data_IF_871178251287
#
_entry.id   IF_871178251287
#
_cell.length_a   1.000
_cell.length_b   1.000
_cell.length_c   1.000
_cell.angle_alpha   90.00
_cell.angle_beta   90.00
_cell.angle_gamma   90.00
#
_symmetry.space_group_name_H-M   'P 1'
#
loop_
_entity.id
_entity.type
_entity.pdbx_description
1 polymer ?
#
# COMPACT_ATOMS: atom_id res chain seq x y z
N UNK A 1 1.41 3.05 -21.29
CA UNK A 1 0.80 2.14 -21.40
C UNK A 1 0.13 1.32 -20.32
N UNK A 2 0.21 2.03 -18.95
CA UNK A 2 -0.58 1.40 -17.39
C UNK A 2 -1.66 1.80 -17.66
N UNK A 3 -2.28 2.97 -17.68
CA UNK A 3 -3.67 4.05 -17.56
C UNK A 3 -4.95 3.05 -18.40
N UNK A 4 -4.24 2.82 -19.35
CA UNK A 4 -5.51 1.80 -20.18
C UNK A 4 -6.00 0.28 -19.35
N UNK A 5 -5.24 -0.27 -18.39
CA UNK A 5 -5.57 -1.33 -18.08
C UNK A 5 -6.68 -1.13 -16.83
N UNK A 6 -7.11 0.08 -16.08
CA UNK A 6 -7.83 -0.10 -15.42
C UNK A 6 -9.00 0.22 -16.28
N UNK A 7 -8.98 1.29 -16.71
CA UNK A 7 -10.56 1.29 -17.88
C UNK A 7 -10.78 0.38 -18.39
N UNK A 8 -9.90 -0.43 -19.00
CA UNK A 8 -10.25 -1.98 -19.14
C UNK A 8 -10.93 -2.64 -18.74
N UNK A 9 -10.31 -3.25 -17.08
CA UNK A 9 -10.81 -3.83 -16.20
C UNK A 9 -12.23 -3.36 -15.91
N UNK A 10 -12.51 -1.70 -15.61
CA UNK A 10 -13.99 -1.32 -15.38
C UNK A 10 -14.93 -1.98 -16.61
N UNK A 11 -14.68 -1.84 -17.69
CA UNK A 11 -15.52 -1.59 -18.82
C UNK A 11 -15.70 -3.20 -18.90
N UNK A 12 -14.81 -4.35 -18.59
CA UNK A 12 -15.38 -5.82 -18.12
C UNK A 12 -15.71 -5.93 -16.87
N UNK A 13 -15.98 -5.75 -16.11
CA UNK A 13 -16.50 -5.98 -14.97
C UNK A 13 -18.13 -5.20 -14.82
N UNK A 14 -18.44 -4.09 -15.47
CA UNK A 14 -19.73 -3.73 -16.17
C UNK A 14 -20.27 -4.74 -16.87
N UNK A 15 -19.72 -5.14 -18.12
CA UNK A 15 -20.19 -6.26 -18.86
C UNK A 15 -20.49 -7.40 -18.02
N UNK A 16 -19.93 -7.87 -17.12
CA UNK A 16 -19.77 -9.03 -16.13
C UNK A 16 -21.33 -8.71 -15.26
N UNK A 17 -21.47 -7.54 -14.76
CA UNK A 17 -22.78 -7.75 -13.61
C UNK A 17 -23.37 -7.13 -14.57
N UNK A 18 -23.81 -6.85 -15.74
CA UNK A 18 -25.07 -6.97 -17.04
C UNK A 18 -25.25 -8.29 -17.38
N UNK A 19 -24.13 -8.86 -17.53
CA UNK A 19 -24.85 -10.06 -17.55
C UNK A 19 -25.28 -11.18 -16.67
N UNK A 20 -24.90 -11.21 -15.17
CA UNK A 20 -25.03 -11.33 -14.04
C UNK A 20 -26.65 -10.96 -13.59
N UNK A 21 -27.09 -9.48 -13.90
CA UNK A 21 -28.02 -8.77 -13.89
C UNK A 21 -29.17 -9.34 -14.55
N UNK A 22 -28.80 -9.75 -15.80
CA UNK A 22 -29.78 -10.35 -16.92
C UNK A 22 -30.30 -11.93 -16.53
N UNK A 23 -28.90 -13.01 -16.11
CA UNK A 23 -29.50 -14.01 -15.33
C UNK A 23 -30.35 -13.99 -13.81
N UNK A 24 -30.32 -13.07 -13.43
CA UNK A 24 -30.88 -12.65 -12.08
C UNK A 24 -32.19 -12.51 -12.29
N UNK A 25 -32.74 -11.63 -13.07
CA UNK A 25 -33.91 -11.46 -13.73
C UNK A 25 -34.82 -12.45 -14.40
N UNK A 26 -34.00 -13.78 -15.02
CA UNK A 26 -34.41 -14.60 -15.90
C UNK A 26 -34.71 -15.96 -14.94
N UNK A 27 -33.72 -16.20 -14.00
CA UNK A 27 -33.54 -17.18 -13.26
C UNK A 27 -34.21 -16.57 -11.81
N UNK A 28 -34.76 -16.03 -11.70
CA UNK A 28 -35.55 -15.58 -10.09
C UNK A 28 -36.93 -16.60 -9.80
N UNK A 29 -36.57 -17.71 -10.37
CA UNK A 29 -37.81 -18.97 -9.84
C UNK A 29 -37.32 -19.58 -8.77
N UNK A 30 -38.46 -19.51 -7.64
CA UNK A 30 -38.57 -19.81 -6.03
C UNK A 30 -37.56 -21.21 -6.33
N UNK A 31 -36.53 -21.77 -5.33
CA UNK A 31 -36.02 -22.91 -5.24
C UNK A 31 -36.20 -23.08 -3.89
N UNK A 32 -36.65 -24.56 -3.41
CA UNK A 32 -36.85 -24.71 -1.71
C UNK A 32 -35.18 -24.53 -1.64
N UNK A 33 -34.88 -23.91 -0.32
CA UNK A 33 -33.68 -24.32 -0.10
C UNK A 33 -33.51 -24.65 1.75
N UNK A 34 -33.04 -25.53 1.91
CA UNK A 34 -33.19 -26.19 3.18
C UNK A 34 -31.68 -25.57 4.04
N UNK A 35 -32.02 -24.56 4.75
CA UNK A 35 -31.03 -24.43 5.70
C UNK A 35 -31.23 -24.93 7.04
N UNK A 36 -30.13 -25.85 7.48
CA UNK A 36 -30.46 -26.96 8.25
C UNK A 36 -30.95 -26.79 9.51
N UNK A 37 -32.06 -25.90 9.86
CA UNK A 37 -33.32 -25.59 10.66
C UNK A 37 -34.20 -25.11 9.91
N UNK A 38 -34.21 -24.64 8.51
CA UNK A 38 -35.36 -23.08 8.21
C UNK A 38 -35.07 -23.43 5.89
N UNK A 39 -36.78 -23.90 6.41
CA UNK A 39 -36.73 -24.39 4.77
C UNK A 39 -37.31 -22.59 4.36
N UNK A 40 -37.02 -22.16 2.97
CA UNK A 40 -37.70 -20.62 2.54
C UNK A 40 -37.40 -21.02 0.59
N UNK A 41 -38.12 -20.50 0.38
CA UNK A 41 -38.27 -20.34 -1.05
C UNK A 41 -37.57 -19.39 -1.43
N UNK A 42 -36.59 -18.98 -1.83
CA UNK A 42 -36.05 -17.89 -2.55
C UNK A 42 -35.08 -18.68 -3.68
N UNK A 43 -35.14 -17.41 -4.46
CA UNK A 43 -34.58 -17.47 -6.20
C UNK A 43 -32.78 -17.77 -5.56
N UNK A 44 -32.42 -18.51 -6.11
CA UNK A 44 -30.66 -19.38 -5.69
C UNK A 44 -29.77 -18.32 -5.72
N UNK A 45 -30.31 -17.32 -6.97
CA UNK A 45 -29.37 -16.16 -7.11
C UNK A 45 -28.96 -15.39 -6.08
N UNK A 46 -30.29 -14.71 -5.01
CA UNK A 46 -29.76 -14.21 -3.99
C UNK A 46 -29.13 -14.74 -2.76
N UNK A 47 -29.06 -16.71 -2.70
CA UNK A 47 -28.10 -16.60 -1.92
C UNK A 47 -26.58 -16.76 -2.69
N UNK A 48 -26.62 -16.73 -4.06
CA UNK A 48 -25.17 -16.88 -4.78
C UNK A 48 -24.54 -15.22 -4.70
N UNK A 49 -25.69 -13.94 -4.75
CA UNK A 49 -24.95 -12.85 -4.95
C UNK A 49 -24.75 -12.62 -2.97
N UNK A 50 -25.06 -13.10 -2.23
CA UNK A 50 -25.22 -13.09 -0.77
C UNK A 50 -23.45 -13.33 -0.42
N UNK A 51 -23.34 -14.46 -0.95
CA UNK A 51 -22.10 -15.48 -0.27
C UNK A 51 -20.71 -14.65 -1.08
N UNK A 52 -21.23 -14.36 -2.18
CA UNK A 52 -19.96 -13.50 -2.81
C UNK A 52 -19.89 -12.33 -2.08
N UNK A 53 -21.03 -11.68 -2.10
CA UNK A 53 -21.28 -10.43 -0.79
C UNK A 53 -19.99 -10.27 -0.01
N UNK A 54 -20.41 -11.51 1.25
CA UNK A 54 -19.61 -12.32 2.30
C UNK A 54 -18.02 -12.36 2.14
N UNK A 55 -17.94 -12.78 1.06
CA UNK A 55 -16.59 -13.12 0.80
C UNK A 55 -15.73 -11.99 0.01
N UNK A 56 -16.22 -10.76 -0.49
CA UNK A 56 -15.83 -9.99 -0.74
C UNK A 56 -15.73 -8.45 0.16
N UNK A 57 -16.42 -8.72 1.62
CA UNK A 57 -16.35 -7.77 2.90
C UNK A 57 -15.56 -8.54 3.15
N UNK A 58 -15.21 -9.68 3.32
CA UNK A 58 -14.06 -10.29 4.25
C UNK A 58 -12.72 -10.32 3.88
N UNK A 59 -12.20 -10.23 2.18
CA UNK A 59 -11.21 -9.73 1.56
C UNK A 59 -11.08 -8.10 1.88
N UNK A 60 -11.97 -7.68 1.97
CA UNK A 60 -11.62 -5.79 1.96
C UNK A 60 -11.24 -5.44 3.49
N UNK A 61 -11.91 -6.68 4.50
CA UNK A 61 -11.92 -6.04 5.83
C UNK A 61 -10.12 -6.25 5.87
N UNK A 62 -9.28 -7.77 5.88
CA UNK A 62 -8.28 -7.99 5.58
C UNK A 62 -7.29 -7.03 5.04
N UNK A 63 -8.33 -6.38 3.47
CA UNK A 63 -7.24 -5.75 2.73
C UNK A 63 -7.06 -4.50 3.56
N UNK A 64 -8.14 -3.77 4.42
CA UNK A 64 -7.48 -2.09 5.11
C UNK A 64 -6.72 -3.08 6.18
N UNK A 65 -6.60 -3.90 6.82
CA UNK A 65 -5.97 -4.10 7.68
C UNK A 65 -4.53 -4.46 7.67
N UNK A 66 -4.39 -5.29 6.04
CA UNK A 66 -2.86 -5.66 5.75
C UNK A 66 -2.41 -3.79 5.46
N UNK A 67 -3.45 -2.99 4.81
CA UNK A 67 -2.72 -1.57 4.08
C UNK A 67 -2.32 -0.74 5.55
N UNK A 68 -2.97 -0.74 6.14
CA UNK A 68 -2.57 -0.34 7.98
C UNK A 68 -1.20 -0.20 8.14
N UNK A 69 -0.89 -1.82 8.77
CA UNK A 69 0.29 -2.34 8.77
C UNK A 69 1.12 -1.86 8.19
N UNK A 70 0.92 -1.62 6.34
CA UNK A 70 1.84 -1.32 5.79
C UNK A 70 2.58 0.00 5.68
N UNK A 71 1.40 1.04 6.00
CA UNK A 71 1.54 2.67 6.31
C UNK A 71 2.32 2.72 7.40
N UNK A 72 2.01 1.83 8.31
CA UNK A 72 3.12 2.31 9.75
C UNK A 72 4.57 1.84 9.59
N UNK A 73 4.61 0.81 8.73
CA UNK A 73 6.23 0.14 8.22
C UNK A 73 6.87 1.28 7.19
N UNK A 74 5.62 1.90 6.25
CA UNK A 74 6.50 2.83 5.49
C UNK A 74 6.85 3.94 6.37
N UNK A 75 5.84 4.09 7.13
CA UNK A 75 6.53 5.60 8.45
C UNK A 75 7.57 5.71 9.25
N UNK A 76 8.00 4.45 9.37
CA UNK A 76 9.06 3.80 10.17
C UNK A 76 10.34 3.78 9.37
N UNK A 77 10.09 2.79 8.19
CA UNK A 77 11.74 3.06 7.64
C UNK A 77 11.49 4.46 6.63
N UNK A 78 10.48 5.46 6.49
CA UNK A 78 11.17 6.60 6.38
C UNK A 78 11.56 7.41 7.01
N UNK A 79 11.39 7.07 8.63
CA UNK A 79 12.06 8.06 9.75
C UNK A 79 13.43 7.91 10.10
N UNK A 80 13.29 6.38 9.85
CA UNK A 80 14.93 5.55 10.13
C UNK A 80 15.73 6.31 8.98
N UNK A 81 15.68 6.15 7.66
CA UNK A 81 16.44 6.52 6.58
C UNK A 81 16.90 7.77 6.48
N UNK A 82 15.95 9.05 6.96
CA UNK A 82 15.73 10.46 7.24
C UNK A 82 16.77 10.38 8.32
N UNK A 83 17.04 9.96 9.28
CA UNK A 83 18.35 10.15 10.80
C UNK A 83 18.83 9.41 10.23
N UNK A 84 19.64 8.12 9.27
CA UNK A 84 20.38 8.04 8.99
C UNK A 84 21.16 8.59 7.85
N UNK A 85 20.23 8.94 7.08
CA UNK A 85 21.44 10.52 5.94
C UNK A 85 21.47 11.42 6.66
N UNK A 86 21.09 12.36 8.09
CA UNK A 86 21.47 12.79 8.54
C UNK A 86 22.89 12.76 9.25
N UNK A 87 23.11 11.42 9.88
CA UNK A 87 24.09 10.97 10.51
C UNK A 87 25.50 10.82 9.63
N UNK A 88 24.63 10.47 8.61
CA UNK A 88 26.14 10.22 7.10
C UNK A 88 26.56 11.79 7.03
N UNK A 89 25.47 12.90 6.72
CA UNK A 89 25.93 14.25 6.91
C UNK A 89 26.83 14.57 7.85
N UNK A 90 26.35 14.33 8.90
CA UNK A 90 27.03 15.10 10.18
C UNK A 90 28.85 14.22 9.90
N UNK A 91 28.49 12.97 10.03
CA UNK A 91 30.03 12.06 9.68
C UNK A 91 30.75 12.87 8.82
N UNK A 92 30.16 12.54 7.61
CA UNK A 92 31.14 13.69 6.20
C UNK A 92 31.28 14.82 6.89
N UNK A 93 30.76 16.00 7.60
CA UNK A 93 30.89 17.06 7.89
C UNK A 93 32.26 17.18 8.52
N UNK A 94 32.04 16.13 10.10
CA UNK A 94 33.82 15.91 10.64
C UNK A 94 34.40 15.78 9.96
N UNK A 95 34.48 14.51 9.50
CA UNK A 95 35.62 14.49 8.23
C UNK A 95 36.38 15.11 7.50
N UNK A 96 35.71 15.91 6.98
CA UNK A 96 36.07 17.01 6.49
C UNK A 96 37.07 18.23 7.00
N UNK A 97 36.61 18.74 8.42
CA UNK A 97 37.12 19.31 9.23
C UNK A 97 38.37 18.86 9.91
N UNK A 98 38.48 17.72 9.89
CA UNK A 98 39.55 16.96 10.37
C UNK A 98 40.97 16.85 9.55
N UNK A 99 40.66 16.83 7.97
CA UNK A 99 41.83 16.75 7.08
C UNK A 99 42.69 18.52 6.84
N UNK A 100 41.79 18.92 7.33
CA UNK A 100 42.48 20.77 7.40
C UNK A 100 43.73 21.67 8.35
N UNK A 101 43.16 20.41 9.51
CA UNK A 101 43.89 20.75 10.80
C UNK A 101 45.68 20.64 10.72
N UNK A 102 45.93 19.18 9.59
CA UNK A 102 47.71 19.29 9.39
C UNK A 102 48.39 20.23 8.58
N UNK A 103 48.40 21.09 8.55
CA UNK A 103 49.52 22.10 7.81
C UNK A 103 49.73 23.67 8.38
N UNK A 104 50.21 23.62 9.79
CA UNK A 104 50.14 24.85 10.21
C UNK A 104 51.56 24.60 10.78
N UNK A 105 53.15 25.33 9.39
CA UNK A 105 54.25 25.29 10.46
C UNK A 105 54.42 26.10 10.71
N UNK A 106 55.29 26.22 12.47
CA UNK A 106 55.82 27.59 12.97
C UNK A 106 56.60 28.83 12.24
N UNK A 107 55.60 29.90 12.42
CA UNK A 107 56.02 31.26 11.87
C UNK A 107 57.41 31.87 12.69
N UNK A 108 58.56 31.51 11.61
CA UNK A 108 59.82 31.90 12.08
C UNK A 108 59.99 33.30 11.89
N UNK A 109 59.96 34.68 12.19
CA UNK A 109 60.61 35.56 11.70
C UNK A 109 60.64 36.78 12.48
N UNK A 110 62.38 36.13 13.11
CA UNK A 110 63.15 37.00 13.63
C UNK A 110 64.07 37.58 12.07
N UNK A 111 63.59 39.23 12.14
CA UNK A 111 64.74 39.78 11.29
C UNK A 111 64.23 41.13 11.70
N UNK A 112 64.98 41.91 12.98
CA UNK A 112 65.07 43.42 12.72
C UNK A 112 66.43 43.63 13.03
N UNK A 113 66.83 44.17 11.99
CA UNK A 113 68.02 45.24 11.77
C UNK A 113 69.29 44.70 11.74
N UNK A 114 69.78 45.18 10.36
CA UNK A 114 71.54 46.02 10.52
C UNK A 114 72.46 44.89 9.66
#
# INVERSE_FOLDING_TARGET
>A
MKENKIQWQVIVGIIIALVIAIFAVINVDPVEVNFLFVQADWPLILIVLGSVLCGCLIIFFLNIAKSRNMKKKLKQLTTEKSELERQLAAAKAMKTHSSKVETRQPENTENVTK
#
